data_IF_277210135386
#
_entry.id   IF_277210135386
#
_cell.length_a   1.000
_cell.length_b   1.000
_cell.length_c   1.000
_cell.angle_alpha   90.00
_cell.angle_beta   90.00
_cell.angle_gamma   90.00
#
_symmetry.space_group_name_H-M   'P 1'
#
loop_
_entity.id
_entity.type
_entity.pdbx_description
1 polymer ?
#
# COMPACT_ATOMS: atom_id res chain seq x y z
N UNK A 1 76.71 -52.76 7.62
CA UNK A 1 75.66 -52.16 7.75
C UNK A 1 75.23 -51.82 7.06
N UNK A 2 73.53 -52.52 6.42
CA UNK A 2 72.95 -51.06 5.68
C UNK A 2 72.07 -50.30 6.68
N UNK A 3 72.75 -48.65 5.86
CA UNK A 3 71.43 -47.86 6.22
C UNK A 3 70.27 -47.16 5.41
N UNK A 4 69.52 -47.74 5.65
CA UNK A 4 68.08 -47.40 5.06
C UNK A 4 67.78 -46.07 5.57
N UNK A 5 68.27 -45.04 4.27
CA UNK A 5 67.54 -43.69 4.85
C UNK A 5 66.14 -43.33 3.99
N UNK A 6 65.15 -43.69 5.08
CA UNK A 6 63.83 -43.66 5.09
C UNK A 6 63.91 -41.59 4.67
N UNK A 7 63.07 -41.74 3.56
CA UNK A 7 62.73 -40.24 3.10
C UNK A 7 60.88 -40.20 3.68
N UNK A 8 60.20 -39.21 4.53
CA UNK A 8 58.79 -39.56 4.44
C UNK A 8 58.72 -38.23 3.90
N UNK A 9 57.69 -38.47 3.25
CA UNK A 9 57.16 -37.38 1.64
C UNK A 9 56.22 -37.30 2.97
N UNK A 10 55.62 -36.05 3.30
CA UNK A 10 54.62 -35.15 3.76
C UNK A 10 53.50 -35.06 2.73
N UNK A 11 52.50 -35.38 2.28
CA UNK A 11 51.86 -34.92 1.18
C UNK A 11 50.99 -33.71 2.29
N UNK A 12 50.98 -32.85 1.87
CA UNK A 12 49.41 -31.96 2.67
C UNK A 12 48.88 -31.65 1.28
N UNK A 13 47.59 -32.23 2.02
CA UNK A 13 46.17 -31.55 1.73
C UNK A 13 45.98 -30.88 1.70
N UNK A 14 45.81 -29.47 1.11
CA UNK A 14 45.17 -28.39 1.07
C UNK A 14 43.69 -28.05 0.60
N UNK A 15 42.92 -28.96 1.03
CA UNK A 15 41.40 -28.35 0.91
C UNK A 15 41.13 -27.19 0.93
N UNK A 16 40.70 -26.92 -0.40
CA UNK A 16 40.65 -25.24 -0.78
C UNK A 16 39.46 -25.12 -0.63
N UNK A 17 38.62 -24.37 0.41
CA UNK A 17 37.22 -24.41 0.83
C UNK A 17 37.05 -22.93 -0.22
N UNK A 18 35.93 -23.80 -1.12
CA UNK A 18 35.20 -22.76 -2.18
C UNK A 18 33.98 -21.67 -1.33
N UNK A 19 34.35 -21.21 -0.62
CA UNK A 19 33.06 -20.20 -0.33
C UNK A 19 32.42 -19.57 -1.57
N UNK A 20 31.21 -19.94 -1.64
CA UNK A 20 30.02 -19.80 -2.90
C UNK A 20 29.31 -18.50 -2.07
N UNK A 21 29.46 -16.99 -2.38
CA UNK A 21 28.74 -16.50 -2.03
C UNK A 21 28.02 -15.96 -3.27
N UNK A 22 26.39 -16.61 -2.40
CA UNK A 22 25.33 -16.06 -3.23
C UNK A 22 25.02 -14.56 -2.96
N UNK A 23 25.39 -13.99 -4.07
CA UNK A 23 24.91 -12.33 -4.05
C UNK A 23 23.08 -12.35 -4.05
N UNK A 24 22.22 -12.05 -2.96
CA UNK A 24 21.13 -11.72 -2.95
C UNK A 24 21.22 -10.05 -3.72
N UNK A 25 20.68 -10.22 -4.75
CA UNK A 25 20.75 -8.78 -5.25
C UNK A 25 18.99 -8.29 -4.85
N UNK A 26 19.04 -7.14 -3.80
CA UNK A 26 17.05 -7.12 -3.73
C UNK A 26 16.96 -5.53 -4.73
N UNK A 27 16.59 -6.06 -5.68
CA UNK A 27 15.97 -4.36 -6.36
C UNK A 27 14.98 -3.98 -5.40
N UNK A 28 15.35 -2.97 -4.76
CA UNK A 28 14.36 -1.53 -3.76
C UNK A 28 13.73 -1.33 -4.85
N UNK A 29 12.40 -0.94 -4.92
CA UNK A 29 11.96 0.02 -5.92
C UNK A 29 11.62 1.26 -5.42
N UNK A 30 12.53 2.12 -5.71
CA UNK A 30 12.32 3.64 -4.91
C UNK A 30 10.54 4.10 -5.69
N UNK A 31 9.48 4.73 -5.02
CA UNK A 31 8.66 5.38 -5.64
C UNK A 31 8.17 6.59 -4.99
N UNK A 32 9.38 7.80 -5.46
CA UNK A 32 9.30 9.05 -5.33
C UNK A 32 7.66 9.71 -5.31
N UNK A 33 7.17 10.36 -3.88
CA UNK A 33 6.26 11.20 -3.97
C UNK A 33 7.05 12.32 -4.28
N UNK A 34 6.12 13.51 -4.74
CA UNK A 34 6.71 14.75 -4.64
C UNK A 34 5.67 15.66 -4.04
N UNK A 35 6.04 16.82 -3.14
CA UNK A 35 5.11 17.82 -2.38
C UNK A 35 6.04 18.96 -2.77
N UNK A 36 5.47 19.98 -3.04
CA UNK A 36 6.10 21.40 -3.55
C UNK A 36 5.24 22.01 -2.40
N UNK A 37 5.98 23.44 -2.26
CA UNK A 37 5.14 24.25 -1.30
C UNK A 37 6.36 26.00 -1.57
N UNK A 38 5.47 26.82 -1.76
CA UNK A 38 5.84 27.99 -2.45
C UNK A 38 5.86 28.96 -0.91
N UNK A 39 7.04 29.82 -0.86
CA UNK A 39 7.31 30.75 -0.20
C UNK A 39 7.64 32.15 -0.59
N UNK A 40 7.20 33.00 0.08
CA UNK A 40 7.88 34.42 -0.94
C UNK A 40 8.45 35.00 0.05
N UNK A 41 9.60 35.68 0.02
CA UNK A 41 10.53 36.26 0.77
C UNK A 41 10.45 37.31 0.26
N UNK A 42 10.87 38.62 0.91
CA UNK A 42 10.65 40.33 0.87
C UNK A 42 11.51 40.84 1.45
N UNK A 43 12.90 40.94 0.62
CA UNK A 43 13.89 41.72 1.56
C UNK A 43 14.05 43.28 0.99
N UNK A 44 13.78 44.45 2.03
CA UNK A 44 14.61 45.38 2.72
C UNK A 44 16.37 45.82 2.10
N UNK A 45 16.14 47.11 1.25
CA UNK A 45 17.61 47.14 0.84
C UNK A 45 18.29 48.38 2.34
N UNK A 46 19.87 48.07 2.46
CA UNK A 46 20.02 48.54 3.60
C UNK A 46 20.64 50.08 3.13
N UNK A 47 20.91 50.63 4.11
CA UNK A 47 21.76 52.14 3.65
C UNK A 47 22.94 52.52 2.67
N UNK A 48 23.26 53.68 2.41
CA UNK A 48 24.25 53.93 2.00
C UNK A 48 25.52 54.12 2.64
N UNK A 49 26.86 53.94 2.55
CA UNK A 49 28.15 54.03 3.36
C UNK A 49 28.92 54.95 2.62
N UNK A 50 29.58 55.95 3.18
CA UNK A 50 30.21 56.90 2.76
C UNK A 50 31.38 57.24 3.49
N UNK A 51 32.47 56.73 2.65
CA UNK A 51 34.45 56.63 3.13
C UNK A 51 34.67 58.33 2.72
N UNK A 52 35.83 58.65 3.69
CA UNK A 52 36.13 60.02 3.97
C UNK A 52 37.80 59.24 4.06
N UNK A 53 39.06 59.80 3.07
CA UNK A 53 40.21 59.67 3.40
C UNK A 53 40.27 61.36 3.55
N UNK A 54 41.69 61.41 4.61
CA UNK A 54 42.02 62.53 5.09
C UNK A 54 43.94 61.92 4.82
N UNK A 55 44.40 63.13 4.41
CA UNK A 55 46.07 62.50 4.58
C UNK A 55 46.68 63.84 5.08
N UNK A 56 47.60 63.42 5.93
CA UNK A 56 48.45 65.15 7.01
C UNK A 56 49.89 64.92 6.42
N UNK A 57 50.25 65.73 5.71
CA UNK A 57 52.22 66.09 6.03
C UNK A 57 52.29 67.05 6.88
N UNK A 58 53.49 66.87 7.42
CA UNK A 58 54.20 67.92 8.18
C UNK A 58 54.26 69.23 7.39
N UNK A 59 54.02 70.27 8.56
CA UNK A 59 54.22 71.84 8.49
C UNK A 59 53.66 72.76 7.73
N UNK A 60 52.87 73.46 8.26
CA UNK A 60 51.84 74.83 8.26
C UNK A 60 50.87 74.56 7.11
N UNK A 61 50.01 74.99 7.07
CA UNK A 61 48.17 75.12 6.34
C UNK A 61 48.11 74.09 5.17
N UNK A 62 46.37 74.03 5.76
CA UNK A 62 45.42 73.06 4.61
C UNK A 62 44.47 73.30 4.16
N UNK A 63 43.93 72.99 3.34
CA UNK A 63 42.89 73.07 2.34
C UNK A 63 42.26 72.12 2.00
N UNK A 64 41.00 71.55 1.89
CA UNK A 64 40.06 70.25 1.60
C UNK A 64 39.15 70.56 0.70
N UNK A 65 39.38 69.66 -0.15
CA UNK A 65 37.97 69.57 -1.20
C UNK A 65 37.52 68.64 -1.35
N UNK A 66 36.44 68.59 -1.26
CA UNK A 66 35.22 67.28 -1.50
C UNK A 66 34.50 67.07 -2.25
N UNK A 67 34.83 65.87 -3.11
CA UNK A 67 34.09 65.56 -4.16
C UNK A 67 33.18 64.14 -4.19
N UNK A 68 31.58 64.16 -4.40
CA UNK A 68 30.86 63.44 -3.90
C UNK A 68 30.32 62.65 -5.25
N UNK A 69 30.50 61.24 -5.56
CA UNK A 69 29.78 60.52 -7.04
C UNK A 69 29.05 59.77 -6.39
N UNK A 70 27.90 59.56 -6.95
CA UNK A 70 26.58 58.54 -6.93
C UNK A 70 26.51 58.05 -7.97
N UNK A 71 25.95 56.48 -7.56
CA UNK A 71 25.78 55.54 -8.46
C UNK A 71 24.30 54.90 -8.33
N UNK A 72 23.55 55.32 -9.08
CA UNK A 72 22.34 54.33 -9.02
C UNK A 72 22.09 53.18 -9.75
N UNK A 73 21.98 52.04 -8.88
CA UNK A 73 22.02 50.69 -9.26
C UNK A 73 20.48 50.59 -9.51
N UNK A 74 19.45 49.70 -10.56
CA UNK A 74 18.43 49.04 -10.64
C UNK A 74 18.68 47.29 -10.32
N UNK A 75 18.35 47.07 -8.96
CA UNK A 75 18.14 45.15 -9.48
C UNK A 75 16.90 45.04 -9.38
N UNK A 76 16.80 43.77 -10.70
CA UNK A 76 16.17 43.00 -11.13
C UNK A 76 15.65 41.94 -10.01
N UNK A 77 14.62 41.91 -9.49
CA UNK A 77 14.41 41.03 -8.65
C UNK A 77 14.32 39.25 -9.23
N UNK A 78 15.34 38.71 -8.80
CA UNK A 78 15.21 37.13 -9.28
C UNK A 78 14.74 36.53 -8.37
N UNK A 79 13.43 35.52 -8.51
CA UNK A 79 13.08 34.65 -7.56
C UNK A 79 13.38 33.36 -7.55
N UNK A 80 13.97 32.89 -6.16
CA UNK A 80 14.39 31.45 -6.67
C UNK A 80 13.62 30.87 -5.53
N UNK A 81 13.09 29.38 -6.18
CA UNK A 81 12.35 28.40 -5.23
C UNK A 81 13.55 27.74 -4.96
N UNK A 82 13.56 27.56 -3.77
CA UNK A 82 14.40 26.08 -2.92
C UNK A 82 13.26 25.25 -2.65
N UNK A 83 13.60 23.98 -3.19
CA UNK A 83 13.22 22.41 -3.16
C UNK A 83 13.90 22.24 -1.70
N UNK A 84 13.35 21.91 -0.60
CA UNK A 84 13.70 21.05 0.35
C UNK A 84 13.41 19.75 0.46
N UNK A 85 14.54 18.40 0.12
CA UNK A 85 14.65 17.01 -0.67
C UNK A 85 14.63 16.01 1.01
N UNK A 86 13.23 15.78 1.49
CA UNK A 86 13.89 15.04 2.85
C UNK A 86 13.34 13.50 2.37
N UNK A 87 14.32 12.65 2.53
CA UNK A 87 14.44 11.13 2.02
C UNK A 87 14.06 10.35 3.79
N UNK A 88 12.76 9.99 3.99
CA UNK A 88 12.58 9.21 4.82
C UNK A 88 12.58 7.78 4.43
N UNK A 89 13.79 7.24 4.96
CA UNK A 89 13.83 5.82 4.78
C UNK A 89 13.50 5.01 6.14
N UNK A 90 12.22 4.61 5.83
CA UNK A 90 11.29 3.77 6.29
C UNK A 90 11.61 2.63 6.59
N UNK A 91 12.55 2.18 7.29
CA UNK A 91 12.96 0.34 6.99
C UNK A 91 12.02 0.02 8.82
N UNK A 92 11.20 -0.36 7.88
CA UNK A 92 10.22 -1.38 8.89
C UNK A 92 10.87 -2.91 8.61
N UNK A 93 11.74 -2.86 9.04
CA UNK A 93 12.58 -4.45 9.72
C UNK A 93 11.24 -4.55 10.90
N UNK A 94 9.84 -4.59 10.57
CA UNK A 94 9.39 -5.21 12.14
C UNK A 94 8.26 -6.30 11.39
N UNK A 95 9.12 -7.46 10.93
CA UNK A 95 8.45 -8.70 11.41
C UNK A 95 7.46 -8.89 12.86
N UNK A 96 6.69 -8.09 13.30
CA UNK A 96 6.21 -8.71 14.10
C UNK A 96 5.20 -9.39 13.01
N UNK A 97 4.95 -10.68 13.64
CA UNK A 97 4.34 -11.74 12.94
C UNK A 97 3.29 -11.64 14.00
N UNK A 98 2.35 -10.43 13.86
CA UNK A 98 1.29 -10.69 14.25
C UNK A 98 0.31 -12.18 13.84
N UNK A 99 0.11 -13.12 14.91
CA UNK A 99 -0.50 -14.11 15.14
C UNK A 99 -2.06 -13.97 14.11
N UNK A 100 -2.02 -13.21 13.45
CA UNK A 100 -3.43 -13.13 12.55
C UNK A 100 -4.17 -14.45 12.00
N UNK A 101 -4.47 -15.42 12.80
CA UNK A 101 -5.01 -16.72 12.47
C UNK A 101 -5.99 -16.68 13.22
N UNK A 102 -7.12 -17.22 12.61
CA UNK A 102 -8.58 -17.86 13.69
C UNK A 102 -8.40 -19.20 13.43
N UNK A 103 -7.29 -19.80 14.52
CA UNK A 103 -7.86 -21.06 14.89
C UNK A 103 -9.33 -21.60 15.43
N UNK A 104 -9.82 -22.56 15.15
CA UNK A 104 -11.36 -22.99 15.63
C UNK A 104 -11.22 -22.83 17.06
N UNK A 105 -10.05 -22.75 17.83
CA UNK A 105 -9.58 -23.02 19.47
C UNK A 105 -9.21 -21.93 20.00
N UNK A 106 -8.09 -21.13 19.72
CA UNK A 106 -8.04 -19.82 20.48
C UNK A 106 -8.54 -18.47 19.47
N UNK A 107 -9.17 -17.75 20.65
CA UNK A 107 -9.83 -16.26 20.14
C UNK A 107 -8.65 -15.65 19.94
N UNK A 108 -8.16 -15.20 18.74
CA UNK A 108 -7.67 -13.82 18.06
C UNK A 108 -8.42 -13.07 18.77
N UNK A 109 -7.63 -11.90 19.52
CA UNK A 109 -8.34 -10.64 19.95
C UNK A 109 -8.76 -9.59 18.57
N UNK A 110 -8.73 -9.44 17.64
CA UNK A 110 -9.47 -9.54 16.38
C UNK A 110 -10.34 -10.55 15.18
N UNK A 111 -10.27 -11.68 15.80
CA UNK A 111 -11.28 -11.86 14.55
C UNK A 111 -12.82 -11.68 14.45
N UNK A 112 -12.89 -11.67 13.49
CA UNK A 112 -14.84 -10.78 13.19
C UNK A 112 -15.28 -12.25 12.02
N UNK A 113 -16.51 -11.91 13.04
CA UNK A 113 -17.81 -13.35 11.91
C UNK A 113 -18.47 -12.61 11.76
N UNK A 114 -19.09 -12.57 10.30
CA UNK A 114 -19.63 -12.25 9.32
C UNK A 114 -21.02 -13.07 8.61
N UNK A 115 -21.47 -12.19 8.37
CA UNK A 115 -22.69 -12.96 7.65
C UNK A 115 -23.07 -12.73 6.00
N UNK A 116 -23.45 -13.11 5.19
CA UNK A 116 -24.00 -12.22 3.74
C UNK A 116 -25.00 -12.11 4.18
N UNK A 117 -25.11 -10.54 3.22
CA UNK A 117 -26.73 -9.68 3.11
C UNK A 117 -27.95 -10.05 2.08
N UNK A 118 -28.40 -11.33 2.62
CA UNK A 118 -29.39 -11.54 1.52
C UNK A 118 -30.51 -10.35 0.57
N UNK A 119 -30.13 -9.19 1.02
CA UNK A 119 -31.06 -8.22 0.70
C UNK A 119 -29.77 -7.32 -0.50
N UNK A 120 -28.75 -7.84 -0.11
CA UNK A 120 -27.73 -7.47 -1.11
C UNK A 120 -27.55 -8.35 -2.22
N UNK A 121 -27.52 -9.32 -2.42
CA UNK A 121 -27.39 -10.51 -2.73
C UNK A 121 -27.97 -10.29 -4.50
N UNK A 122 -27.13 -10.29 -5.77
CA UNK A 122 -27.39 -10.33 -6.72
C UNK A 122 -27.82 -11.39 -6.69
N UNK A 123 -29.14 -11.59 -7.99
CA UNK A 123 -30.38 -12.41 -8.15
C UNK A 123 -29.45 -13.84 -8.46
N UNK A 124 -28.53 -13.95 -9.36
CA UNK A 124 -27.45 -15.41 -9.53
C UNK A 124 -26.72 -15.83 -8.51
N UNK A 125 -26.38 -15.03 -7.03
CA UNK A 125 -26.07 -15.86 -6.25
C UNK A 125 -26.86 -16.13 -5.08
N UNK A 126 -26.67 -17.76 -5.18
CA UNK A 126 -27.12 -18.51 -4.06
C UNK A 126 -26.03 -18.54 -2.77
N UNK A 127 -26.95 -18.25 -1.57
CA UNK A 127 -26.52 -18.23 -0.42
C UNK A 127 -26.65 -19.50 0.31
N UNK A 128 -25.71 -19.80 1.05
CA UNK A 128 -26.19 -21.30 1.74
C UNK A 128 -25.24 -21.46 3.04
N UNK A 129 -25.01 -22.31 4.11
CA UNK A 129 -24.51 -22.38 5.05
C UNK A 129 -24.50 -21.20 6.07
N UNK A 130 -25.90 -20.85 6.47
CA UNK A 130 -26.71 -20.08 7.28
C UNK A 130 -25.69 -18.60 6.57
N UNK A 131 -26.47 -18.19 5.42
CA UNK A 131 -25.40 -17.05 5.07
C UNK A 131 -23.85 -17.17 5.28
N UNK A 132 -22.61 -18.02 5.22
CA UNK A 132 -21.56 -17.81 5.23
C UNK A 132 -21.25 -18.60 4.30
N UNK A 133 -21.53 -18.83 3.11
CA UNK A 133 -21.53 -19.43 1.73
C UNK A 133 -21.97 -19.01 1.00
N UNK A 134 -21.16 -18.09 -0.46
CA UNK A 134 -21.88 -17.58 -1.60
C UNK A 134 -21.23 -18.32 -3.13
N UNK A 135 -22.37 -18.48 -3.87
CA UNK A 135 -21.89 -19.22 -4.88
C UNK A 135 -22.52 -18.83 -6.17
N UNK A 136 -22.20 -18.71 -7.50
CA UNK A 136 -22.21 -18.18 -8.51
C UNK A 136 -23.52 -19.61 -8.96
N UNK A 137 -24.74 -19.14 -9.62
CA UNK A 137 -25.36 -20.21 -10.16
C UNK A 137 -26.15 -19.48 -11.45
N UNK A 138 -26.29 -20.44 -12.27
CA UNK A 138 -27.48 -20.07 -13.48
C UNK A 138 -28.85 -19.83 -13.15
N UNK A 139 -29.45 -20.53 -11.89
CA UNK A 139 -30.41 -20.07 -11.68
C UNK A 139 -30.83 -18.79 -11.28
N UNK A 140 -31.81 -17.96 -10.70
CA UNK A 140 -32.37 -16.83 -10.59
C UNK A 140 -32.52 -17.37 -9.33
N UNK A 141 -32.22 -16.80 -8.04
CA UNK A 141 -32.84 -16.80 -6.93
C UNK A 141 -33.94 -16.17 -6.36
N UNK A 142 -34.88 -16.62 -5.40
CA UNK A 142 -36.18 -15.84 -5.38
C UNK A 142 -35.79 -14.85 -4.37
N UNK A 143 -34.85 -14.11 -4.16
CA UNK A 143 -35.03 -12.81 -3.40
C UNK A 143 -36.11 -11.51 -3.57
N UNK A 144 -36.47 -10.91 -2.86
CA UNK A 144 -37.52 -9.99 -2.50
C UNK A 144 -36.53 -8.45 -3.18
N UNK A 145 -37.14 -7.76 -3.97
CA UNK A 145 -36.60 -6.51 -4.33
C UNK A 145 -36.28 -5.72 -3.36
N UNK A 146 -35.41 -4.90 -3.36
CA UNK A 146 -34.67 -4.29 -2.32
C UNK A 146 -33.79 -3.34 -3.13
N UNK A 147 -33.31 -2.09 -2.55
CA UNK A 147 -32.85 -1.32 -3.41
C UNK A 147 -31.39 -1.47 -2.79
N UNK A 148 -31.24 -1.91 -1.95
CA UNK A 148 -29.24 -2.13 -1.71
C UNK A 148 -28.79 -3.44 -2.62
N UNK A 149 -30.27 -4.34 -3.18
CA UNK A 149 -29.67 -5.40 -4.06
C UNK A 149 -28.44 -5.02 -5.57
N UNK A 150 -27.32 -5.87 -6.00
CA UNK A 150 -26.63 -5.20 -7.04
C UNK A 150 -27.46 -5.80 -8.09
N UNK A 151 -27.78 -5.19 -9.03
CA UNK A 151 -28.72 -5.66 -9.87
C UNK A 151 -28.19 -6.08 -11.26
N UNK A 152 -26.84 -5.96 -11.38
CA UNK A 152 -26.19 -6.18 -12.91
C UNK A 152 -24.71 -7.21 -12.15
N UNK A 153 -24.12 -6.95 -11.79
CA UNK A 153 -22.77 -7.35 -11.08
C UNK A 153 -23.35 -8.47 -10.04
N UNK A 154 -22.44 -9.80 -10.24
CA UNK A 154 -22.49 -10.69 -9.16
C UNK A 154 -21.89 -10.76 -8.03
N UNK A 155 -22.63 -10.00 -7.11
CA UNK A 155 -21.88 -9.26 -5.46
C UNK A 155 -22.75 -9.48 -4.77
N UNK A 156 -22.32 -9.23 -3.41
CA UNK A 156 -23.12 -9.24 -2.21
C UNK A 156 -21.89 -8.84 -0.89
N UNK A 157 -22.72 -7.95 -0.15
CA UNK A 157 -21.74 -7.61 0.83
C UNK A 157 -22.22 -8.37 2.21
N UNK A 158 -21.30 -8.32 3.11
CA UNK A 158 -21.61 -9.01 4.88
C UNK A 158 -22.87 -8.04 5.63
N UNK A 159 -23.59 -8.32 6.41
CA UNK A 159 -24.12 -7.79 7.14
C UNK A 159 -23.66 -6.80 8.09
N UNK A 160 -22.82 -6.95 8.60
CA UNK A 160 -21.64 -6.77 9.99
C UNK A 160 -20.72 -5.85 8.79
N UNK A 161 -20.58 -4.70 10.16
CA UNK A 161 -19.57 -3.67 9.50
C UNK A 161 -18.12 -3.63 10.51
N UNK A 162 -16.93 -2.99 9.62
CA UNK A 162 -15.72 -3.00 10.42
C UNK A 162 -15.54 -1.27 10.57
N UNK A 163 -15.49 -0.99 12.03
CA UNK A 163 -15.17 0.32 11.91
C UNK A 163 -14.00 0.39 13.60
N UNK A 164 -13.56 -0.56 13.09
CA UNK A 164 -12.02 -1.50 14.33
C UNK A 164 -11.01 -1.49 13.92
N UNK A 165 -10.29 -2.47 14.64
CA UNK A 165 -9.31 -3.86 14.30
C UNK A 165 -9.74 -4.83 13.85
N UNK A 166 -9.97 -5.79 13.16
CA UNK A 166 -11.01 -6.90 12.50
C UNK A 166 -9.92 -7.52 11.32
N UNK A 167 -10.33 -9.12 12.06
CA UNK A 167 -9.26 -10.10 10.69
C UNK A 167 -10.38 -11.35 10.35
N UNK A 168 -10.17 -11.85 9.22
CA UNK A 168 -11.10 -12.95 9.16
C UNK A 168 -10.36 -13.40 7.82
N UNK A 169 -11.00 -14.82 7.69
CA UNK A 169 -10.62 -15.76 6.79
C UNK A 169 -11.70 -15.99 5.61
N UNK A 170 -11.01 -16.72 4.12
CA UNK A 170 -12.26 -16.52 3.63
C UNK A 170 -11.41 -17.96 2.78
N UNK A 171 -12.46 -19.22 2.38
CA UNK A 171 -12.12 -19.84 1.53
C UNK A 171 -12.75 -19.70 0.36
N UNK A 172 -12.16 -19.28 -1.01
CA UNK A 172 -12.29 -19.19 -2.40
C UNK A 172 -11.99 -20.88 -3.26
N UNK A 173 -12.95 -20.24 -4.36
CA UNK A 173 -13.09 -20.97 -5.81
C UNK A 173 -13.46 -21.17 -7.00
N UNK A 174 -12.59 -21.28 -8.10
CA UNK A 174 -13.54 -20.69 -9.41
C UNK A 174 -12.68 -19.72 -9.90
N UNK A 175 -13.20 -19.47 -11.17
CA UNK A 175 -12.22 -18.71 -12.31
C UNK A 175 -11.90 -17.61 -12.12
N UNK A 176 -13.13 -16.76 -11.35
CA UNK A 176 -12.75 -15.11 -11.22
C UNK A 176 -13.40 -14.60 -10.26
N UNK A 177 -12.78 -14.33 -8.67
CA UNK A 177 -13.63 -13.96 -7.52
C UNK A 177 -12.99 -12.80 -7.18
N UNK A 178 -13.70 -12.04 -6.24
CA UNK A 178 -13.19 -10.91 -5.79
C UNK A 178 -13.68 -10.70 -4.52
N UNK A 179 -12.67 -10.37 -3.90
CA UNK A 179 -12.84 -10.47 -2.16
C UNK A 179 -11.98 -9.02 -1.88
N UNK A 180 -13.46 -8.30 -1.55
CA UNK A 180 -13.48 -6.50 -1.05
C UNK A 180 -14.01 -6.48 0.25
N UNK A 181 -13.82 -5.16 0.50
CA UNK A 181 -14.20 -4.09 1.45
C UNK A 181 -14.76 -2.97 0.43
N UNK A 182 -15.71 -2.68 0.46
CA UNK A 182 -16.50 -1.30 0.85
C UNK A 182 -17.42 -0.55 1.61
N UNK A 183 -17.42 0.63 1.53
CA UNK A 183 -18.66 1.61 2.06
C UNK A 183 -19.60 0.88 1.65
N UNK A 184 -20.44 1.27 2.18
CA UNK A 184 -22.13 0.90 2.03
C UNK A 184 -22.73 1.90 1.22
N UNK A 185 -22.53 2.77 1.04
CA UNK A 185 -22.85 4.09 0.00
C UNK A 185 -22.33 3.46 -1.87
N UNK A 186 -21.77 2.53 -1.95
CA UNK A 186 -21.40 1.89 -3.04
C UNK A 186 -22.60 1.70 -4.44
N UNK A 187 -22.58 2.00 -5.63
CA UNK A 187 -23.56 2.15 -6.45
C UNK A 187 -24.33 0.92 -6.28
N UNK A 188 -25.28 0.51 -6.78
CA UNK A 188 -26.19 -0.98 -6.34
C UNK A 188 -26.38 -1.30 -7.79
N UNK A 189 -26.84 -0.28 -8.63
CA UNK A 189 -27.52 -0.22 -9.27
C UNK A 189 -26.94 0.34 -11.17
N UNK A 190 -27.06 -0.69 -12.51
CA UNK A 190 -25.87 -0.38 -13.72
C UNK A 190 -25.02 -1.27 -13.71
N UNK A 191 -24.78 -1.69 -14.81
CA UNK A 191 -23.25 -2.29 -15.63
C UNK A 191 -22.35 -1.15 -15.48
N UNK A 192 -22.00 -0.09 -14.77
CA UNK A 192 -20.70 0.39 -14.71
C UNK A 192 -20.07 0.51 -13.64
N UNK A 193 -19.14 1.16 -13.60
CA UNK A 193 -17.89 1.02 -12.57
C UNK A 193 -17.93 1.27 -11.32
N UNK A 194 -18.81 2.07 -11.16
CA UNK A 194 -19.45 3.01 -9.71
C UNK A 194 -19.69 1.61 -9.07
N UNK A 195 -20.48 0.73 -9.53
CA UNK A 195 -21.51 -0.61 -8.97
C UNK A 195 -20.37 -1.86 -8.91
N UNK A 196 -19.23 -1.82 -9.66
CA UNK A 196 -17.85 -2.89 -9.70
C UNK A 196 -17.33 -2.79 -8.30
N UNK A 197 -16.68 -3.90 -7.62
CA UNK A 197 -15.73 -3.30 -6.16
C UNK A 197 -14.56 -3.41 -7.05
N UNK A 198 -13.43 -2.27 -6.40
CA UNK A 198 -12.51 -1.86 -6.80
C UNK A 198 -12.42 -0.81 -7.93
N UNK A 199 -13.85 -0.68 -8.72
CA UNK A 199 -13.55 0.26 -10.42
C UNK A 199 -14.16 1.85 -9.73
N UNK A 200 -14.39 1.71 -8.16
CA UNK A 200 -14.92 3.00 -7.63
C UNK A 200 -13.78 3.40 -6.31
N UNK A 201 -13.87 4.80 -6.44
CA UNK A 201 -13.42 4.82 -4.71
C UNK A 201 -13.75 4.61 -3.26
N UNK A 202 -15.14 4.23 -3.78
CA UNK A 202 -15.75 3.51 -2.48
C UNK A 202 -15.36 1.85 -1.65
N UNK A 203 -14.72 1.22 -2.54
CA UNK A 203 -13.47 0.25 -2.74
C UNK A 203 -12.74 -0.21 -2.92
N UNK A 204 -12.35 -1.06 -2.53
CA UNK A 204 -10.86 -2.06 -2.79
C UNK A 204 -11.27 -3.86 -2.73
N UNK A 205 -10.93 -3.80 -3.65
CA UNK A 205 -10.97 -5.47 -3.88
C UNK A 205 -9.32 -6.65 -4.41
N UNK A 206 -9.67 -7.37 -4.11
CA UNK A 206 -8.45 -8.37 -4.32
C UNK A 206 -9.55 -9.13 -5.41
N UNK A 207 -8.61 -9.67 -6.40
CA UNK A 207 -9.12 -10.34 -7.64
C UNK A 207 -8.49 -11.65 -7.76
N UNK A 208 -8.82 -12.67 -7.84
CA UNK A 208 -8.11 -13.83 -7.74
C UNK A 208 -8.94 -15.10 -9.14
N UNK A 209 -8.14 -15.90 -9.62
CA UNK A 209 -8.32 -16.86 -10.42
C UNK A 209 -7.39 -17.37 -10.57
N UNK A 210 -7.41 -18.77 -11.15
CA UNK A 210 -6.22 -19.93 -11.55
C UNK A 210 -5.45 -19.75 -12.36
N UNK A 211 -5.26 -18.14 -12.77
CA UNK A 211 -4.13 -17.73 -13.67
C UNK A 211 -3.57 -16.40 -13.06
N UNK A 212 -4.55 -15.62 -12.28
CA UNK A 212 -4.00 -14.21 -12.32
C UNK A 212 -4.40 -14.05 -10.82
N UNK A 213 -3.95 -13.21 -10.26
CA UNK A 213 -3.82 -12.21 -8.91
C UNK A 213 -4.07 -11.00 -9.05
N UNK A 214 -4.98 -9.73 -8.88
CA UNK A 214 -4.46 -8.13 -8.67
C UNK A 214 -5.38 -8.08 -7.68
N UNK A 215 -5.31 -6.29 -7.31
CA UNK A 215 -5.73 -5.76 -6.53
C UNK A 215 -5.83 -3.97 -7.56
N UNK A 216 -7.34 -4.18 -6.97
CA UNK A 216 -8.37 -3.10 -7.69
C UNK A 216 -8.42 -1.91 -6.40
N UNK A 217 -8.49 -0.40 -7.15
CA UNK A 217 -8.48 0.08 -6.64
C UNK A 217 -9.18 1.67 -6.89
N UNK A 218 -10.26 2.53 -7.37
CA UNK A 218 -10.39 3.38 -8.07
C UNK A 218 -9.65 3.32 -9.43
N UNK A 219 -10.42 2.38 -10.03
CA UNK A 219 -10.41 1.44 -11.46
C UNK A 219 -8.51 1.48 -12.06
N UNK A 220 -7.99 1.48 -10.48
CA UNK A 220 -6.28 1.36 -10.85
C UNK A 220 -6.10 -0.08 -10.48
N UNK A 221 -5.67 -1.09 -11.41
CA UNK A 221 -5.13 -2.42 -11.28
C UNK A 221 -3.46 -2.40 -10.41
N UNK A 222 -3.02 -3.40 -9.65
CA UNK A 222 -1.80 -3.85 -9.25
C UNK A 222 -2.00 -4.87 -9.59
N UNK A 223 -1.09 -5.78 -10.89
CA UNK A 223 -0.86 -7.17 -10.78
C UNK A 223 0.10 -7.61 -9.48
N UNK A 224 -0.51 -8.61 -8.84
CA UNK A 224 -0.17 -9.27 -7.77
C UNK A 224 0.65 -11.18 -8.34
N UNK A 225 1.46 -11.71 -7.65
CA UNK A 225 2.41 -12.64 -7.70
C UNK A 225 0.93 -13.45 -8.22
N UNK A 226 0.95 -14.63 -8.42
CA UNK A 226 0.07 -15.80 -8.14
C UNK A 226 -0.05 -16.34 -7.29
N UNK A 227 -1.32 -16.44 -6.34
CA UNK A 227 -1.89 -16.77 -5.21
C UNK A 227 -2.06 -18.69 -5.50
N UNK A 228 -1.56 -19.36 -4.52
CA UNK A 228 -1.56 -20.73 -4.90
C UNK A 228 -2.87 -21.34 -4.01
N UNK A 229 -2.80 -20.27 -2.87
CA UNK A 229 -3.53 -20.67 -1.50
C UNK A 229 -5.37 -20.54 -2.08
N UNK A 230 -6.69 -21.44 -1.46
CA UNK A 230 -7.78 -21.38 -1.93
C UNK A 230 -8.10 -20.70 -0.49
N UNK A 231 -7.21 -19.99 0.51
CA UNK A 231 -7.51 -19.51 1.53
C UNK A 231 -6.69 -17.51 1.75
N UNK A 232 -7.95 -17.13 1.78
CA UNK A 232 -7.55 -15.39 2.35
C UNK A 232 -7.35 -14.79 3.63
N UNK A 233 -6.47 -14.60 3.88
CA UNK A 233 -7.16 -13.58 5.28
C UNK A 233 -6.94 -12.53 4.67
N UNK A 234 -7.69 -11.73 5.65
CA UNK A 234 -8.14 -10.27 5.53
C UNK A 234 -8.02 -9.69 6.88
N UNK A 235 -7.43 -8.20 6.95
CA UNK A 235 -7.06 -7.69 7.95
C UNK A 235 -7.38 -5.98 8.04
N UNK A 236 -8.11 -5.39 8.74
CA UNK A 236 -8.64 -4.27 8.75
C UNK A 236 -8.69 -3.43 10.10
N UNK A 237 -7.20 -2.82 9.82
CA UNK A 237 -7.57 -1.30 11.18
C UNK A 237 -8.13 -0.57 10.76
N UNK A 238 -9.16 -0.05 11.04
CA UNK A 238 -10.03 1.25 10.71
C UNK A 238 -9.38 2.37 11.01
N UNK A 239 -8.87 2.14 12.14
CA UNK A 239 -8.50 3.65 12.85
C UNK A 239 -6.94 4.31 12.28
N UNK A 240 -6.19 3.21 12.30
CA UNK A 240 -4.74 3.29 11.33
C UNK A 240 -4.59 3.28 9.94
N UNK A 241 -5.94 3.32 9.27
CA UNK A 241 -6.41 2.78 7.89
C UNK A 241 -5.50 1.88 7.16
N UNK A 242 -5.37 1.11 7.49
CA UNK A 242 -4.69 0.01 7.07
C UNK A 242 -5.75 -1.60 6.62
N UNK A 243 -5.95 -1.91 5.43
CA UNK A 243 -6.39 -3.08 5.28
C UNK A 243 -5.28 -3.70 4.46
N UNK A 244 -4.82 -4.92 4.80
CA UNK A 244 -3.70 -5.75 4.45
C UNK A 244 -4.91 -7.25 3.79
N UNK A 245 -4.34 -8.12 2.59
CA UNK A 245 -4.59 -8.97 1.73
C UNK A 245 -3.51 -9.89 2.27
N UNK A 246 -3.64 -11.51 3.04
CA UNK A 246 -2.47 -12.63 3.17
C UNK A 246 -3.27 -14.03 2.36
N UNK A 247 -2.35 -14.66 1.93
CA UNK A 247 -2.72 -15.99 1.58
C UNK A 247 -2.15 -16.96 2.45
N UNK A 248 -2.63 -17.95 2.87
CA UNK A 248 -3.11 -19.05 4.01
C UNK A 248 -2.89 -20.31 3.50
N UNK A 249 -1.61 -21.14 4.09
CA UNK A 249 -1.11 -22.00 3.51
C UNK A 249 -1.08 -22.41 4.59
N UNK A 250 0.55 -23.28 4.99
CA UNK A 250 1.38 -23.62 5.78
C UNK A 250 1.66 -22.42 6.80
N UNK A 251 1.87 -20.93 6.04
CA UNK A 251 2.40 -20.47 6.21
C UNK A 251 1.49 -18.90 5.85
N UNK A 252 1.71 -17.76 6.81
CA UNK A 252 0.73 -16.56 6.29
C UNK A 252 1.21 -15.57 5.75
N UNK A 253 1.17 -15.61 4.24
CA UNK A 253 1.91 -14.65 2.98
C UNK A 253 1.05 -13.20 3.11
N UNK A 254 1.82 -12.13 3.20
CA UNK A 254 1.36 -10.96 3.18
C UNK A 254 0.94 -10.53 1.12
N UNK A 255 -0.19 -10.79 0.93
CA UNK A 255 -0.14 -10.32 -0.90
C UNK A 255 -0.10 -9.20 -1.08
N UNK A 256 -0.92 -7.87 -0.28
CA UNK A 256 -1.32 -6.88 -0.71
C UNK A 256 -1.55 -5.83 0.14
N UNK A 257 -1.30 -4.40 0.73
CA UNK A 257 -1.47 -3.93 1.75
C UNK A 257 -1.25 -2.56 1.18
N UNK A 258 -2.37 -1.85 1.91
CA UNK A 258 -2.93 -0.12 1.29
C UNK A 258 -2.55 0.01 2.54
N UNK A 259 -2.46 1.48 2.78
CA UNK A 259 -2.84 2.86 3.55
C UNK A 259 -3.09 3.88 3.17
N UNK A 260 -4.15 3.82 3.90
CA UNK A 260 -5.68 5.28 3.12
C UNK A 260 -6.57 5.65 4.87
N UNK A 261 -7.05 6.70 4.78
CA UNK A 261 -8.20 7.02 5.63
C UNK A 261 -9.40 6.29 5.20
N UNK A 262 -9.66 5.72 5.91
CA UNK A 262 -11.35 5.05 5.84
C UNK A 262 -12.12 6.07 6.56
N UNK A 263 -13.10 6.90 5.32
CA UNK A 263 -14.07 7.81 6.19
C UNK A 263 -15.59 7.30 6.61
N UNK A 264 -15.73 6.16 6.30
CA UNK A 264 -17.32 5.26 6.91
C UNK A 264 -16.61 3.76 7.26
N UNK A 265 -17.81 3.40 7.63
CA UNK A 265 -17.65 1.48 8.13
C UNK A 265 -17.50 0.89 6.76
N UNK A 266 -16.34 -0.05 7.23
CA UNK A 266 -16.34 -0.83 5.83
C UNK A 266 -17.03 -2.20 5.90
N UNK A 267 -17.10 -2.82 5.07
CA UNK A 267 -18.62 -3.78 4.77
C UNK A 267 -17.41 -5.03 3.99
N UNK A 268 -16.80 -6.28 4.23
CA UNK A 268 -16.84 -6.95 3.76
C UNK A 268 -17.80 -7.41 2.71
N UNK A 269 -17.38 -8.00 1.05
CA UNK A 269 -17.59 -8.17 -0.01
C UNK A 269 -17.11 -9.15 -0.81
N UNK A 270 -18.16 -9.49 -1.45
CA UNK A 270 -17.69 -10.64 -2.91
C UNK A 270 -18.08 -10.52 -4.25
N UNK A 271 -17.07 -10.75 -4.89
CA UNK A 271 -17.73 -10.68 -6.24
C UNK A 271 -17.38 -12.01 -7.23
N UNK A 272 -18.75 -12.68 -7.62
CA UNK A 272 -18.24 -14.33 -8.31
C UNK A 272 -19.30 -13.99 -9.78
N UNK A 273 -17.78 -13.91 -10.54
CA UNK A 273 -18.33 -13.04 -11.96
C UNK A 273 -18.68 -14.15 -13.24
N UNK A 274 -18.51 -15.62 -12.62
CA UNK A 274 -17.94 -16.42 -14.00
C UNK A 274 -18.34 -17.88 -12.87
N UNK A 275 -18.91 -18.81 -13.61
CA UNK A 275 -19.14 -20.01 -13.26
C UNK A 275 -18.09 -21.04 -13.57
N UNK A 276 -17.83 -22.01 -12.73
CA UNK A 276 -18.25 -22.07 -11.11
C UNK A 276 -17.56 -20.72 -10.60
N UNK A 277 -17.87 -20.81 -9.74
CA UNK A 277 -17.44 -19.69 -8.18
C UNK A 277 -18.27 -19.93 -7.56
N UNK A 278 -17.30 -19.95 -5.81
CA UNK A 278 -17.88 -19.72 -4.70
C UNK A 278 -17.04 -18.89 -3.66
N UNK A 279 -17.46 -18.36 -2.67
CA UNK A 279 -16.47 -18.11 -1.20
C UNK A 279 -17.75 -18.50 -0.24
N UNK A 280 -16.61 -19.12 1.05
CA UNK A 280 -16.87 -19.21 2.30
C UNK A 280 -15.92 -18.59 3.16
N UNK A 281 -16.82 -17.97 4.09
CA UNK A 281 -16.59 -17.26 5.26
C UNK A 281 -16.03 -18.08 6.42
N UNK A 282 -14.98 -18.53 6.87
CA UNK A 282 -14.52 -18.99 7.77
C UNK A 282 -14.50 -18.68 9.46
#
# INVERSE_FOLDING_TARGET
MLKHTHTRTHDHTHTVQKHTHTFSHSQTHTSRMFITHTQINMHTPPPPHTHTHTHRHAETHTHTHTHTRTHDYTHTVQKHTHTHTHIFTLSNKHTHSLKLTCPHTHTSAYCCHFTLDPNTAHTLLHLSEGNRRVERRDEVQSYPDHPDRFDVWGQVLCREGVSGRCYWEVEWSGRWVGIAVSYKSISRKGGGAKCWFGRNDQSWSLFLSSSSSSFWHNNKKTELPLVASSRIGVYVDHRAGTLAFYSISDTMTLLHRVHTTFTHTLYPGFGLYYLPSSVKLL
#
